data_IF_094856047086
#
_entry.id   IF_094856047086
#
_cell.length_a   1.000
_cell.length_b   1.000
_cell.length_c   1.000
_cell.angle_alpha   90.00
_cell.angle_beta   90.00
_cell.angle_gamma   90.00
#
_symmetry.space_group_name_H-M   'P 1'
#
loop_
_entity.id
_entity.type
_entity.pdbx_description
1 polymer ?
#
# COMPACT_ATOMS: atom_id res chain seq x y z
N UNK A 1 -23.98 2.94 7.66
CA UNK A 1 -22.44 3.09 8.10
C UNK A 1 -21.65 2.95 7.24
N UNK A 2 -20.75 4.39 7.30
CA UNK A 2 -20.01 4.24 6.40
C UNK A 2 -18.63 3.55 6.78
N UNK A 3 -18.47 2.29 6.24
CA UNK A 3 -16.96 1.11 6.02
C UNK A 3 -15.80 2.30 5.92
N UNK A 4 -15.50 3.10 7.18
CA UNK A 4 -13.75 3.39 7.02
C UNK A 4 -13.01 2.87 7.08
N UNK A 5 -12.43 3.08 5.80
CA UNK A 5 -11.36 2.47 5.08
C UNK A 5 -9.90 3.03 4.77
N UNK A 6 -9.06 2.63 5.61
CA UNK A 6 -7.47 3.11 5.22
C UNK A 6 -6.56 3.01 4.78
N UNK A 7 -5.84 3.20 3.37
CA UNK A 7 -4.90 2.43 3.03
C UNK A 7 -3.36 2.72 3.22
N UNK A 8 -2.45 2.14 3.85
CA UNK A 8 -1.26 2.38 3.20
C UNK A 8 -0.76 1.96 2.28
N UNK A 9 0.16 2.84 1.66
CA UNK A 9 1.03 2.53 0.26
C UNK A 9 2.53 3.09 0.55
N UNK A 10 3.31 1.83 -0.18
CA UNK A 10 4.98 2.00 -0.08
C UNK A 10 5.09 1.80 -1.32
N UNK A 11 5.71 3.05 -2.02
CA UNK A 11 6.32 2.45 -3.33
C UNK A 11 8.00 2.11 -3.10
N UNK A 12 8.31 1.23 -2.90
CA UNK A 12 9.71 1.16 -2.90
C UNK A 12 10.44 0.72 -4.43
N UNK A 13 12.01 0.80 -4.73
CA UNK A 13 12.55 0.23 -5.28
C UNK A 13 12.84 -0.61 -6.12
N UNK A 14 11.99 -1.67 -5.14
CA UNK A 14 12.24 -3.39 -5.43
C UNK A 14 10.63 -3.23 -5.54
N UNK A 15 9.97 -2.84 -4.58
CA UNK A 15 8.44 -3.91 -4.64
C UNK A 15 7.53 -2.48 -3.77
N UNK A 16 6.51 -2.71 -4.29
CA UNK A 16 4.99 -1.83 -4.18
C UNK A 16 4.22 -2.49 -3.34
N UNK A 17 3.87 -2.04 -2.38
CA UNK A 17 3.05 -3.03 -1.00
C UNK A 17 2.21 -2.10 -0.33
N UNK A 18 0.65 -2.35 -0.45
CA UNK A 18 -0.24 -2.17 -0.09
C UNK A 18 -0.47 -2.76 1.39
N UNK A 19 -1.49 -1.75 2.63
CA UNK A 19 -1.97 -2.60 3.04
C UNK A 19 -3.45 -1.90 3.66
N UNK A 20 -4.41 -2.81 3.81
CA UNK A 20 -6.39 -2.00 3.88
C UNK A 20 -6.15 -2.07 5.44
N UNK A 21 -7.03 -1.35 6.19
CA UNK A 21 -7.16 -1.46 7.25
C UNK A 21 -8.47 -0.80 7.68
N UNK A 22 -9.41 -1.16 8.62
CA UNK A 22 -10.32 -0.60 9.34
C UNK A 22 -10.05 -0.03 10.92
N UNK A 23 -10.68 1.11 11.78
CA UNK A 23 -11.11 1.22 12.35
C UNK A 23 -11.47 -0.29 13.44
N UNK A 24 -10.68 -0.51 14.79
CA UNK A 24 -11.29 -1.82 15.06
C UNK A 24 -12.46 -1.27 16.04
N UNK A 25 -13.81 -1.75 15.54
CA UNK A 25 -15.02 -0.96 16.89
C UNK A 25 -14.94 -1.65 17.71
N UNK A 26 -13.98 -2.86 18.30
CA UNK A 26 -13.84 -3.39 19.58
C UNK A 26 -13.21 -2.27 20.03
N UNK A 27 -12.12 -2.02 19.65
CA UNK A 27 -10.97 -1.21 20.82
C UNK A 27 -10.23 0.35 19.81
N UNK A 28 -11.44 0.83 20.32
CA UNK A 28 -10.92 2.55 19.75
C UNK A 28 -9.10 2.99 19.45
N UNK A 29 -8.84 3.44 18.47
CA UNK A 29 -7.05 3.64 18.44
C UNK A 29 -6.62 2.39 17.66
N UNK A 30 -7.23 1.35 18.05
CA UNK A 30 -6.64 0.02 16.91
C UNK A 30 -7.30 -0.18 15.38
N UNK A 31 -6.17 -0.02 14.60
CA UNK A 31 -6.80 -0.89 13.40
C UNK A 31 -6.74 -2.04 13.16
N UNK A 32 -7.70 -2.98 12.52
CA UNK A 32 -7.94 -4.60 12.21
C UNK A 32 -7.00 -4.36 10.34
N UNK A 33 -6.36 -4.93 10.28
CA UNK A 33 -5.69 -5.20 9.44
C UNK A 33 -6.26 -6.33 8.26
N UNK A 34 -7.17 -5.61 6.92
CA UNK A 34 -8.30 -6.40 6.12
C UNK A 34 -7.83 -7.13 5.08
N UNK A 35 -6.76 -6.25 4.41
CA UNK A 35 -6.06 -7.09 3.24
C UNK A 35 -4.49 -6.71 3.25
N UNK A 36 -3.10 -6.91 2.71
CA UNK A 36 -2.41 -6.94 1.97
C UNK A 36 -1.71 -7.45 0.67
N UNK A 37 -1.20 -6.11 0.16
CA UNK A 37 -1.16 -6.08 -1.37
C UNK A 37 0.73 -6.11 -1.55
N UNK A 38 1.44 -6.97 -2.87
CA UNK A 38 2.95 -6.77 -2.60
C UNK A 38 3.18 -6.69 -4.15
N UNK A 39 3.77 -6.42 -4.91
CA UNK A 39 4.01 -6.02 -6.13
C UNK A 39 5.47 -5.90 -6.66
N UNK A 40 6.29 -6.45 -7.35
CA UNK A 40 7.47 -6.01 -7.98
C UNK A 40 7.68 -5.10 -8.38
N UNK A 41 8.90 -4.66 -8.49
CA UNK A 41 9.09 -2.76 -8.82
C UNK A 41 10.03 -2.65 -9.09
N UNK A 42 10.30 -2.13 -11.13
CA UNK A 42 11.61 -2.67 -11.62
C UNK A 42 11.16 -0.96 -12.47
N UNK A 43 10.74 -0.22 -12.21
CA UNK A 43 10.93 1.02 -12.84
C UNK A 43 11.29 2.38 -11.82
N UNK A 44 11.78 2.21 -10.83
CA UNK A 44 12.13 3.07 -9.96
C UNK A 44 13.42 3.08 -9.32
N UNK A 45 14.38 3.78 -9.29
CA UNK A 45 15.81 4.16 -9.02
C UNK A 45 15.72 5.45 -8.09
N UNK A 46 16.31 5.09 -6.57
CA UNK A 46 16.47 6.37 -5.63
C UNK A 46 15.34 7.42 -5.38
N UNK A 47 14.23 6.65 -5.55
CA UNK A 47 12.98 6.97 -5.43
C UNK A 47 12.20 7.98 -6.27
N UNK A 48 12.74 7.77 -7.36
CA UNK A 48 12.66 8.34 -8.75
C UNK A 48 12.09 7.05 -9.88
N UNK A 49 10.57 7.94 -10.74
CA UNK A 49 10.48 6.82 -11.37
C UNK A 49 11.85 7.01 -12.85
N UNK A 50 12.44 5.88 -13.26
CA UNK A 50 13.43 5.93 -14.23
C UNK A 50 13.38 5.26 -15.51
N UNK A 51 11.74 4.60 -15.35
CA UNK A 51 11.36 3.69 -16.75
C UNK A 51 9.63 3.26 -16.16
N UNK A 52 9.08 4.73 -17.41
CA UNK A 52 7.64 4.38 -16.76
C UNK A 52 6.74 3.25 -17.31
N UNK A 53 7.28 2.51 -18.61
CA UNK A 53 6.80 1.16 -19.13
C UNK A 53 7.00 -0.24 -18.07
N UNK A 54 7.72 -0.30 -17.31
CA UNK A 54 8.93 -0.89 -15.94
C UNK A 54 7.62 -0.18 -14.89
N UNK A 55 6.78 0.58 -14.49
CA UNK A 55 6.57 1.06 -13.75
C UNK A 55 4.72 0.56 -13.33
N UNK A 56 3.79 0.81 -14.88
CA UNK A 56 2.70 0.76 -15.20
C UNK A 56 2.26 -1.06 -15.30
N UNK A 57 3.16 -1.70 -14.92
CA UNK A 57 3.24 -3.17 -15.62
C UNK A 57 3.06 -3.75 -13.58
#
# INVERSE_FOLDING_TARGET
MSNQIAVGLDIGTTKVCAIVASPDENHPGKMSILGIGRSTSDGLTRGVVTNIEKTVR
#
